data_IF_451765946499
#
_entry.id   IF_451765946499
#
_cell.length_a   1.000
_cell.length_b   1.000
_cell.length_c   1.000
_cell.angle_alpha   90.00
_cell.angle_beta   90.00
_cell.angle_gamma   90.00
#
_symmetry.space_group_name_H-M   'P 1'
#
loop_
_entity.id
_entity.type
_entity.pdbx_description
1 polymer ?
#
# COMPACT_ATOMS: atom_id res chain seq x y z
N UNK A 1 -48.34 -5.48 12.39
CA UNK A 1 -48.29 -4.04 12.95
C UNK A 1 -47.12 -3.30 12.29
N UNK A 2 -47.77 -2.70 11.16
CA UNK A 2 -46.98 -1.24 11.02
C UNK A 2 -46.39 -0.43 11.92
N UNK A 3 -44.84 -0.86 12.55
CA UNK A 3 -44.81 0.32 13.14
C UNK A 3 -43.95 1.71 12.51
N UNK A 4 -44.92 2.80 12.51
CA UNK A 4 -43.70 3.67 12.09
C UNK A 4 -42.52 4.08 12.85
N UNK A 5 -41.45 3.64 12.16
CA UNK A 5 -40.13 3.78 12.93
C UNK A 5 -39.70 5.23 12.13
N UNK A 6 -39.18 6.69 13.16
CA UNK A 6 -38.72 7.33 12.70
C UNK A 6 -37.13 7.30 13.14
N UNK A 7 -36.43 7.46 12.08
CA UNK A 7 -34.84 7.16 12.25
C UNK A 7 -34.52 8.64 12.16
N UNK A 8 -34.32 8.95 13.21
CA UNK A 8 -33.37 10.67 13.00
C UNK A 8 -32.00 9.60 13.40
N UNK A 9 -30.55 10.22 11.82
CA UNK A 9 -28.98 9.84 12.34
C UNK A 9 -28.58 11.15 12.84
N UNK A 10 -28.11 10.97 14.07
CA UNK A 10 -27.09 12.13 14.45
C UNK A 10 -25.52 12.34 14.11
N UNK A 11 -25.58 11.65 12.97
CA UNK A 11 -24.27 11.52 12.22
C UNK A 11 -23.73 12.24 11.04
N UNK A 12 -23.15 13.21 10.81
CA UNK A 12 -22.56 13.32 9.41
C UNK A 12 -22.32 12.24 8.60
N UNK A 13 -23.10 12.19 7.65
CA UNK A 13 -23.40 10.95 6.62
C UNK A 13 -22.48 11.48 5.54
N UNK A 14 -21.48 13.36 5.68
CA UNK A 14 -20.47 13.25 4.95
C UNK A 14 -19.32 12.93 4.82
N UNK A 15 -19.19 11.97 3.95
CA UNK A 15 -17.59 12.02 3.41
C UNK A 15 -16.76 13.36 3.37
N UNK A 16 -17.46 14.66 4.40
CA UNK A 16 -16.26 15.79 4.74
C UNK A 16 -14.72 15.24 5.31
N UNK A 17 -13.88 15.81 5.08
CA UNK A 17 -12.83 15.30 5.13
C UNK A 17 -12.37 15.15 6.82
N UNK A 18 -13.30 14.08 7.69
CA UNK A 18 -12.65 13.99 8.83
C UNK A 18 -11.05 14.15 9.08
N UNK A 19 -10.59 14.85 9.99
CA UNK A 19 -9.12 14.75 10.08
C UNK A 19 -9.28 13.57 11.18
N UNK A 20 -8.83 12.34 10.60
CA UNK A 20 -8.26 11.64 11.20
C UNK A 20 -7.51 11.67 12.49
N UNK A 21 -7.87 11.93 13.93
CA UNK A 21 -6.82 12.47 15.04
C UNK A 21 -5.55 11.04 14.72
N UNK A 22 -4.55 12.15 14.79
CA UNK A 22 -3.24 11.85 13.87
C UNK A 22 -2.46 10.36 14.84
N UNK A 23 -2.19 9.50 14.21
CA UNK A 23 -1.47 8.12 14.32
C UNK A 23 -0.93 8.75 15.64
N UNK A 24 -0.72 8.62 17.11
CA UNK A 24 0.18 9.03 18.28
C UNK A 24 1.47 7.32 18.09
N UNK A 25 2.50 7.69 17.64
CA UNK A 25 3.55 6.58 17.78
C UNK A 25 4.15 6.79 19.26
N UNK A 26 4.09 6.10 20.13
CA UNK A 26 4.79 6.56 21.69
C UNK A 26 6.64 6.14 20.94
N UNK A 27 7.36 7.40 20.97
CA UNK A 27 8.89 7.45 20.28
C UNK A 27 8.95 7.87 21.78
N UNK A 28 10.65 7.53 21.95
CA UNK A 28 12.07 7.74 22.49
C UNK A 28 12.66 8.13 21.64
N UNK A 29 13.44 9.24 21.43
CA UNK A 29 14.46 9.91 20.59
C UNK A 29 15.82 9.54 21.25
N UNK A 30 16.65 8.63 20.53
CA UNK A 30 18.05 7.97 20.53
C UNK A 30 19.09 9.70 20.20
N UNK A 31 19.77 10.21 21.37
CA UNK A 31 21.01 11.40 20.87
C UNK A 31 21.62 10.19 20.21
N UNK A 32 21.75 10.92 18.72
CA UNK A 32 23.46 10.80 17.90
C UNK A 32 24.34 11.84 17.62
N UNK A 33 25.46 11.91 17.71
CA UNK A 33 26.07 12.68 17.66
C UNK A 33 26.22 12.89 15.69
N UNK A 34 25.33 13.91 15.65
CA UNK A 34 25.32 14.93 14.05
C UNK A 34 26.62 15.58 13.48
N UNK A 35 26.97 15.92 12.46
CA UNK A 35 28.01 16.05 12.01
C UNK A 35 27.39 17.79 11.40
N UNK A 36 27.78 18.77 10.98
CA UNK A 36 27.39 20.14 11.30
C UNK A 36 26.60 20.18 9.79
N UNK A 37 27.20 19.81 8.73
CA UNK A 37 26.23 20.13 7.32
C UNK A 37 25.59 19.60 6.77
N UNK A 38 26.56 18.38 5.72
CA UNK A 38 26.59 17.23 5.01
C UNK A 38 27.44 16.23 5.55
N UNK A 39 27.23 15.26 4.54
CA UNK A 39 28.21 14.23 4.77
C UNK A 39 28.26 13.70 3.60
N UNK A 40 29.46 13.24 2.54
CA UNK A 40 29.63 12.84 0.98
C UNK A 40 30.42 11.82 1.36
N UNK A 41 29.68 10.52 0.17
CA UNK A 41 30.77 9.50 -0.02
C UNK A 41 30.13 8.99 -1.36
N UNK A 42 31.39 7.90 -2.16
CA UNK A 42 31.46 7.23 -3.34
C UNK A 42 30.36 5.92 -3.38
N UNK A 43 30.49 4.99 -2.34
CA UNK A 43 29.87 4.03 -2.29
C UNK A 43 28.97 3.81 -0.98
N UNK A 44 29.69 3.54 0.06
CA UNK A 44 29.50 3.57 1.70
C UNK A 44 29.88 4.42 2.86
N UNK A 45 28.51 5.00 3.32
CA UNK A 45 28.42 5.74 4.27
C UNK A 45 28.75 4.86 5.56
N UNK A 46 28.51 5.31 6.78
CA UNK A 46 28.34 4.48 8.05
C UNK A 46 27.93 5.79 8.74
N UNK A 47 26.68 6.38 9.20
CA UNK A 47 25.85 7.72 9.53
C UNK A 47 26.60 7.85 11.21
N UNK A 48 26.84 6.42 12.16
CA UNK A 48 27.15 6.43 13.33
C UNK A 48 27.63 5.21 13.74
N UNK A 49 28.57 4.59 14.31
CA UNK A 49 28.71 3.57 15.09
C UNK A 49 28.96 3.15 16.42
N UNK A 50 28.99 2.24 16.67
CA UNK A 50 28.94 1.88 18.56
C UNK A 50 27.88 2.46 19.48
N UNK A 51 26.31 2.88 18.81
CA UNK A 51 25.49 3.17 19.08
C UNK A 51 24.86 2.43 20.40
N UNK A 52 24.96 2.44 21.50
CA UNK A 52 24.38 1.74 21.98
C UNK A 52 22.63 1.72 22.07
N UNK A 53 22.12 0.55 22.15
CA UNK A 53 20.76 0.65 22.20
C UNK A 53 20.37 -0.29 22.97
N UNK A 54 19.08 -0.42 23.37
CA UNK A 54 18.12 -1.02 24.41
C UNK A 54 17.49 -2.38 23.38
N UNK A 55 18.03 -3.00 24.80
CA UNK A 55 18.02 -4.98 23.57
C UNK A 55 16.07 -5.07 23.65
N UNK A 56 16.27 -6.01 22.69
CA UNK A 56 14.77 -6.66 22.83
C UNK A 56 13.98 -5.87 22.01
N UNK A 57 14.12 -4.31 21.66
CA UNK A 57 13.31 -3.71 21.15
C UNK A 57 13.43 -3.19 20.33
N UNK A 58 11.59 -2.47 19.30
CA UNK A 58 12.04 -1.62 18.05
C UNK A 58 12.41 -0.40 18.17
N UNK A 59 13.33 0.15 16.79
CA UNK A 59 13.61 1.25 16.91
C UNK A 59 13.12 1.36 15.08
N UNK A 60 12.96 3.05 15.02
CA UNK A 60 12.71 3.58 13.30
C UNK A 60 13.78 4.38 13.26
N UNK A 61 14.35 4.35 12.04
CA UNK A 61 15.65 4.94 11.65
C UNK A 61 15.48 5.73 10.51
N UNK A 62 15.99 6.73 10.62
CA UNK A 62 15.81 7.86 8.91
C UNK A 62 16.67 8.85 9.17
N UNK A 63 16.87 9.26 7.47
CA UNK A 63 17.82 10.37 7.32
C UNK A 63 17.36 10.77 5.79
N UNK A 64 17.84 11.86 5.07
CA UNK A 64 17.34 12.55 3.93
C UNK A 64 19.00 12.09 3.40
N UNK A 65 19.30 11.68 2.65
CA UNK A 65 19.99 11.60 1.23
C UNK A 65 19.67 12.33 -0.18
N UNK A 66 20.68 12.45 -0.56
CA UNK A 66 20.73 12.86 -2.10
C UNK A 66 21.86 12.56 -3.09
N UNK A 67 21.34 12.00 -4.66
CA UNK A 67 22.59 11.42 -4.96
C UNK A 67 22.99 12.60 -5.67
N UNK A 68 24.19 12.99 -5.91
CA UNK A 68 25.07 13.89 -6.85
C UNK A 68 25.66 13.90 -8.14
N UNK A 69 25.61 12.56 -8.54
CA UNK A 69 26.31 12.22 -9.44
C UNK A 69 25.30 10.63 -10.10
N UNK A 70 25.33 10.80 -11.88
CA UNK A 70 24.51 9.44 -12.29
C UNK A 70 25.01 9.78 -13.76
N UNK A 71 25.76 8.50 -14.40
CA UNK A 71 26.07 8.31 -15.41
C UNK A 71 25.22 8.11 -16.53
N UNK A 72 25.51 9.08 -17.81
CA UNK A 72 24.46 9.77 -18.78
C UNK A 72 23.50 8.24 -19.46
N UNK A 73 24.05 6.97 -19.00
CA UNK A 73 23.21 5.43 -19.01
C UNK A 73 22.53 4.95 -18.39
N UNK A 74 22.81 5.59 -17.16
CA UNK A 74 22.35 5.36 -16.22
C UNK A 74 20.73 5.15 -15.45
N UNK A 75 19.97 4.65 -15.39
CA UNK A 75 18.30 4.88 -15.82
C UNK A 75 18.53 5.73 -13.89
N UNK A 76 18.92 5.12 -12.95
CA UNK A 76 19.00 5.53 -11.13
C UNK A 76 20.18 4.89 -10.71
N UNK A 77 19.81 5.53 -9.11
CA UNK A 77 20.97 4.66 -8.20
C UNK A 77 19.68 4.10 -7.34
N UNK A 78 20.16 2.88 -6.74
CA UNK A 78 19.75 1.92 -5.72
C UNK A 78 20.47 2.71 -4.00
N UNK A 79 20.02 2.88 -3.58
CA UNK A 79 19.90 2.93 -2.11
C UNK A 79 19.45 2.22 -0.94
N UNK A 80 20.28 1.61 -0.21
CA UNK A 80 20.14 0.80 0.93
C UNK A 80 20.63 1.54 2.12
N UNK A 81 19.68 0.83 2.94
CA UNK A 81 20.09 0.94 4.29
C UNK A 81 20.13 -0.15 5.28
N UNK A 82 21.11 -0.19 5.98
CA UNK A 82 21.23 -1.02 6.83
C UNK A 82 21.75 -0.88 7.88
N UNK A 83 21.15 -1.74 9.27
CA UNK A 83 21.36 -1.74 10.41
C UNK A 83 22.82 -3.10 10.55
N UNK A 84 23.40 -2.74 11.50
CA UNK A 84 24.76 -3.84 11.59
C UNK A 84 24.41 -3.87 13.32
N UNK A 85 24.35 -5.13 13.32
CA UNK A 85 23.85 -5.36 15.16
C UNK A 85 24.93 -6.26 15.85
N UNK A 86 25.99 -5.59 16.55
CA UNK A 86 27.22 -5.82 17.48
C UNK A 86 26.74 -6.52 18.72
N UNK A 87 26.55 -7.82 18.99
CA UNK A 87 26.47 -8.52 20.05
C UNK A 87 27.33 -8.05 21.49
N UNK A 88 27.14 -8.62 22.86
CA UNK A 88 28.14 -8.51 23.51
C UNK A 88 28.79 -9.83 23.08
N UNK A 89 28.46 -11.29 22.68
CA UNK A 89 29.57 -11.95 22.32
C UNK A 89 28.74 -12.43 20.72
N UNK A 90 29.57 -13.16 20.10
CA UNK A 90 29.27 -13.95 18.84
C UNK A 90 29.71 -12.86 17.47
N UNK A 91 28.94 -13.37 16.51
CA UNK A 91 29.55 -12.60 15.12
C UNK A 91 28.44 -11.28 14.94
N UNK A 92 28.57 -10.57 14.14
CA UNK A 92 27.69 -9.26 14.13
C UNK A 92 26.60 -9.72 12.91
N UNK A 93 25.38 -9.03 13.05
CA UNK A 93 24.40 -9.41 11.93
C UNK A 93 23.93 -8.45 10.77
N UNK A 94 24.15 -8.24 10.00
CA UNK A 94 23.51 -7.38 8.96
C UNK A 94 22.12 -7.61 8.42
N UNK A 95 21.05 -6.24 8.66
CA UNK A 95 19.91 -6.35 8.28
C UNK A 95 19.67 -5.30 7.61
N UNK A 96 19.46 -4.99 6.57
CA UNK A 96 18.67 -4.34 4.94
C UNK A 96 17.44 -4.14 6.22
N UNK A 97 17.17 -2.52 6.25
CA UNK A 97 16.06 -2.05 6.84
C UNK A 97 15.35 -0.59 5.45
N UNK A 98 15.88 -0.69 5.03
CA UNK A 98 15.21 0.48 3.74
C UNK A 98 15.54 0.08 2.49
N UNK A 99 15.32 0.35 1.50
CA UNK A 99 15.28 0.38 0.27
C UNK A 99 15.33 1.33 -0.85
N UNK A 100 16.15 2.24 -1.39
CA UNK A 100 15.09 3.32 -2.37
C UNK A 100 15.42 2.90 -3.75
N UNK A 101 15.09 2.56 -4.87
CA UNK A 101 15.29 2.34 -6.10
C UNK A 101 15.01 3.18 -7.14
N UNK A 102 15.84 3.00 -8.17
CA UNK A 102 16.09 4.25 -9.16
C UNK A 102 15.40 5.54 -9.06
N UNK A 103 16.41 6.39 -7.92
CA UNK A 103 16.57 7.69 -7.48
C UNK A 103 17.56 7.89 -8.41
N UNK A 104 17.07 9.40 -9.03
CA UNK A 104 17.49 10.56 -10.07
C UNK A 104 18.64 11.78 -9.63
N UNK A 105 19.33 11.99 -10.13
CA UNK A 105 20.04 13.29 -9.30
C UNK A 105 19.22 14.24 -9.30
N UNK A 106 17.90 14.28 -10.06
CA UNK A 106 17.17 15.06 -10.17
C UNK A 106 15.31 14.99 -8.84
N UNK A 107 16.17 14.21 -8.27
CA UNK A 107 14.80 13.99 -7.32
C UNK A 107 14.89 14.70 -6.01
N UNK A 108 16.60 15.30 -5.90
CA UNK A 108 17.02 15.73 -4.90
C UNK A 108 17.54 15.30 -3.92
N UNK A 109 16.88 15.41 -2.40
CA UNK A 109 16.50 15.08 -0.95
C UNK A 109 15.45 14.31 -1.02
N UNK A 110 15.85 12.80 -0.96
CA UNK A 110 14.78 11.82 -0.60
C UNK A 110 15.51 11.50 0.84
N UNK A 111 14.23 10.46 1.75
CA UNK A 111 14.05 10.06 2.89
C UNK A 111 14.19 8.53 2.64
N UNK A 112 15.56 8.19 3.83
CA UNK A 112 15.97 6.87 3.46
C UNK A 112 15.75 6.13 4.76
N UNK A 113 15.56 4.73 5.60
CA UNK A 113 15.67 4.57 6.68
C UNK A 113 14.28 3.13 6.18
N UNK A 114 14.43 2.63 7.79
CA UNK A 114 13.56 1.68 8.36
C UNK A 114 13.70 1.33 9.86
N UNK A 115 12.79 0.22 9.65
CA UNK A 115 12.48 -0.23 11.63
C UNK A 115 13.80 -1.59 11.31
N UNK A 116 13.77 -1.62 12.88
CA UNK A 116 14.57 -3.12 13.16
C UNK A 116 14.21 -3.01 14.26
N UNK A 117 14.55 -4.37 14.64
CA UNK A 117 14.45 -4.87 16.03
C UNK A 117 15.95 -5.60 16.95
N UNK A 118 15.92 -5.57 18.00
CA UNK A 118 17.30 -5.52 18.62
C UNK A 118 17.30 -6.91 19.10
N UNK A 119 18.03 -7.90 19.32
CA UNK A 119 18.17 -9.05 19.93
C UNK A 119 18.70 -8.74 21.67
N UNK A 120 18.27 -10.08 22.84
CA UNK A 120 18.38 -10.42 23.67
C UNK A 120 20.09 -9.71 24.49
N UNK A 121 20.73 -9.91 23.57
CA UNK A 121 22.60 -9.87 23.54
C UNK A 121 23.10 -8.71 22.69
N UNK A 122 22.34 -8.13 22.57
CA UNK A 122 23.01 -6.49 21.55
C UNK A 122 24.02 -5.59 22.63
N UNK A 123 25.18 -5.23 21.91
CA UNK A 123 26.05 -4.46 22.43
C UNK A 123 25.41 -3.33 22.22
N UNK A 124 25.71 -2.63 20.71
CA UNK A 124 25.38 -1.45 19.86
C UNK A 124 24.98 -2.10 18.37
N UNK A 125 25.31 -1.08 18.16
CA UNK A 125 24.99 -1.01 16.19
C UNK A 125 25.72 0.03 15.74
N UNK A 126 25.66 -0.41 14.39
CA UNK A 126 26.13 0.42 13.70
C UNK A 126 24.98 0.64 12.06
N UNK A 127 24.90 2.24 11.77
CA UNK A 127 24.03 2.10 10.48
C UNK A 127 25.12 2.82 9.53
N UNK A 128 24.75 2.03 8.40
CA UNK A 128 25.01 2.33 7.20
C UNK A 128 24.44 2.78 6.11
N UNK A 129 24.95 3.42 4.96
CA UNK A 129 23.81 3.72 3.83
C UNK A 129 24.95 3.14 2.97
N UNK A 130 24.05 2.90 1.56
CA UNK A 130 25.26 2.20 0.33
C UNK A 130 24.54 2.44 -0.71
N UNK A 131 25.16 2.91 -2.04
CA UNK A 131 24.53 2.19 -3.19
C UNK A 131 25.45 1.27 -4.11
N UNK A 132 24.38 0.65 -4.33
CA UNK A 132 24.27 -1.42 -5.34
C UNK A 132 25.04 -0.53 -6.28
N UNK A 133 25.70 -1.74 -6.74
CA UNK A 133 25.82 -1.32 -8.22
C UNK A 133 27.30 -0.60 -8.45
N UNK A 134 27.22 0.70 -8.72
CA UNK A 134 28.43 1.46 -8.89
C UNK A 134 28.84 2.47 -7.49
N UNK A 135 30.09 3.00 -8.02
CA UNK A 135 30.63 4.32 -7.05
C UNK A 135 29.88 5.45 -7.42
N UNK A 136 28.98 5.65 -6.97
CA UNK A 136 28.28 7.06 -7.02
C UNK A 136 28.40 7.99 -5.67
N UNK A 137 28.83 9.49 -5.94
CA UNK A 137 28.68 10.20 -4.80
C UNK A 137 27.56 10.49 -4.78
N UNK A 138 27.09 10.77 -3.32
CA UNK A 138 25.85 10.70 -2.51
C UNK A 138 26.83 11.34 -1.59
N UNK A 139 25.08 12.00 -1.13
CA UNK A 139 25.17 12.96 0.09
C UNK A 139 24.04 12.60 1.35
N UNK A 140 24.32 12.87 2.52
CA UNK A 140 23.25 12.66 3.67
C UNK A 140 23.39 13.79 4.33
N UNK A 141 22.38 14.15 4.65
CA UNK A 141 21.86 15.45 5.39
C UNK A 141 21.97 15.52 7.24
N UNK A 142 22.75 15.32 7.89
CA UNK A 142 23.21 15.54 9.00
C UNK A 142 21.96 15.45 10.33
N UNK A 143 21.59 16.67 9.86
CA UNK A 143 20.68 17.31 10.53
C UNK A 143 19.26 16.33 10.54
N UNK A 144 19.29 15.95 9.62
CA UNK A 144 17.64 15.25 9.16
C UNK A 144 17.78 13.48 9.59
N UNK A 145 19.25 13.66 10.56
CA UNK A 145 18.73 12.26 10.78
C UNK A 145 18.16 12.14 12.11
N UNK A 146 17.80 10.73 12.09
CA UNK A 146 16.25 10.29 13.35
C UNK A 146 16.32 9.00 13.73
N UNK A 147 16.81 8.61 14.90
CA UNK A 147 17.18 7.33 15.38
C UNK A 147 16.25 7.51 16.72
N UNK A 148 15.19 6.49 16.56
CA UNK A 148 13.93 6.59 17.70
C UNK A 148 13.49 5.31 18.75
N UNK A 149 13.54 4.86 19.75
CA UNK A 149 12.88 3.78 20.06
C UNK A 149 11.31 3.61 19.84
N UNK A 150 11.23 2.79 19.54
CA UNK A 150 9.33 2.87 19.24
C UNK A 150 8.57 2.04 20.30
N UNK A 151 8.16 2.56 21.81
CA UNK A 151 7.92 2.00 23.03
C UNK A 151 6.22 1.46 22.69
N UNK A 152 6.34 0.34 23.26
CA UNK A 152 5.15 -0.81 23.00
C UNK A 152 3.79 0.07 23.64
N UNK A 153 2.70 0.44 22.88
CA UNK A 153 1.52 0.99 23.63
C UNK A 153 0.49 0.08 24.56
N UNK A 154 0.42 -0.93 25.68
CA UNK A 154 -0.79 -1.51 26.41
C UNK A 154 -1.65 -1.27 26.03
N UNK A 155 -2.40 -0.02 25.70
CA UNK A 155 -3.17 0.29 25.58
C UNK A 155 -3.67 0.63 23.76
N UNK A 156 -3.00 0.24 23.06
CA UNK A 156 -3.33 0.76 21.94
C UNK A 156 -4.57 0.42 21.26
N UNK A 157 -5.11 -1.07 21.85
CA UNK A 157 -6.62 -1.79 21.20
C UNK A 157 -7.99 -1.06 21.83
N UNK A 158 -7.60 -0.46 23.70
CA UNK A 158 -8.28 0.32 23.66
C UNK A 158 -8.49 1.75 23.24
N UNK A 159 -7.54 3.03 22.72
CA UNK A 159 -6.94 3.96 21.98
C UNK A 159 -7.83 3.64 20.68
N UNK A 160 -8.10 2.42 19.95
CA UNK A 160 -8.03 2.09 18.41
C UNK A 160 -9.96 2.07 18.91
N UNK A 161 -10.54 1.04 19.92
CA UNK A 161 -11.78 1.14 19.89
C UNK A 161 -12.34 2.26 20.34
N UNK A 162 -11.81 3.48 21.20
CA UNK A 162 -12.06 4.84 21.07
C UNK A 162 -12.33 5.70 19.77
N UNK A 163 -11.41 5.46 19.01
CA UNK A 163 -11.24 6.29 17.53
C UNK A 163 -12.68 5.71 16.92
N UNK A 164 -12.50 4.03 16.99
CA UNK A 164 -13.97 3.58 16.27
C UNK A 164 -15.31 3.84 16.76
N UNK A 165 -15.36 4.18 18.28
CA UNK A 165 -16.35 4.26 18.37
C UNK A 165 -16.97 5.97 18.60
N UNK A 166 -15.38 6.61 18.19
CA UNK A 166 -15.70 8.51 18.11
C UNK A 166 -16.07 8.56 16.25
N UNK A 167 -15.83 7.71 15.44
CA UNK A 167 -15.45 7.80 13.70
C UNK A 167 -16.56 7.17 13.23
N UNK A 168 -16.87 5.95 13.36
CA UNK A 168 -17.60 4.85 12.61
C UNK A 168 -18.48 4.60 13.66
N UNK A 169 -19.00 5.00 14.73
CA UNK A 169 -20.05 4.41 15.52
C UNK A 169 -21.03 6.27 15.91
N UNK A 170 -22.52 6.06 16.14
CA UNK A 170 -23.15 7.30 16.51
C UNK A 170 -24.37 6.64 17.64
N UNK A 171 -24.82 7.62 18.20
CA UNK A 171 -25.86 7.38 18.83
C UNK A 171 -27.31 7.23 18.37
N UNK A 172 -28.00 6.39 18.14
CA UNK A 172 -29.51 6.37 17.53
C UNK A 172 -30.60 6.42 18.57
N UNK A 173 -31.64 7.41 18.47
CA UNK A 173 -32.79 7.64 18.76
C UNK A 173 -33.96 7.02 18.56
N UNK A 174 -34.81 6.46 19.37
CA UNK A 174 -36.21 5.65 18.75
C UNK A 174 -37.45 6.10 19.39
N UNK A 175 -38.06 6.90 18.97
CA UNK A 175 -39.40 7.43 19.75
C UNK A 175 -40.36 6.44 19.45
N UNK A 176 -40.82 5.58 19.98
CA UNK A 176 -41.83 4.81 19.49
C UNK A 176 -43.12 4.88 20.22
N UNK A 177 -44.35 5.02 19.39
CA UNK A 177 -45.59 5.60 19.83
C UNK A 177 -46.13 4.19 20.26
N UNK A 178 -45.91 3.51 21.50
CA UNK A 178 -46.49 1.75 22.13
C UNK A 178 -48.19 2.35 22.14
N UNK A 179 -49.03 1.62 21.61
CA UNK A 179 -50.76 1.33 21.16
C UNK A 179 -50.48 0.77 22.89
N UNK A 180 -52.07 1.23 23.79
CA UNK A 180 -52.40 0.97 24.77
C UNK A 180 -52.52 -0.16 25.18
N UNK A 181 -52.51 -1.40 24.09
CA UNK A 181 -52.68 -3.31 24.33
C UNK A 181 -51.24 -3.53 24.70
N UNK A 182 -50.21 -2.78 24.82
CA UNK A 182 -48.81 -3.61 25.40
C UNK A 182 -48.56 -2.67 26.37
N UNK A 183 -47.86 -3.42 27.36
CA UNK A 183 -46.77 -2.98 28.16
C UNK A 183 -45.21 -2.30 27.93
N UNK A 184 -44.97 -1.54 28.27
CA UNK A 184 -43.34 -1.55 27.94
C UNK A 184 -42.43 -2.34 27.93
N UNK A 185 -42.85 -3.22 29.01
CA UNK A 185 -41.91 -4.91 29.35
C UNK A 185 -42.24 -5.60 28.03
N UNK A 186 -43.94 -5.43 27.38
CA UNK A 186 -44.00 -6.21 26.33
C UNK A 186 -43.21 -6.29 24.84
N UNK A 187 -42.25 -4.90 25.01
CA UNK A 187 -41.22 -4.36 23.75
C UNK A 187 -40.43 -5.32 23.98
N UNK A 188 -39.91 -6.23 22.59
CA UNK A 188 -38.73 -6.15 22.20
C UNK A 188 -38.19 -5.82 20.45
N UNK A 189 -36.77 -5.42 20.71
CA UNK A 189 -36.27 -4.94 19.57
C UNK A 189 -35.05 -5.75 19.50
N UNK A 190 -34.93 -6.09 18.06
CA UNK A 190 -33.90 -6.91 17.32
C UNK A 190 -33.58 -5.62 16.43
N UNK A 191 -32.15 -5.75 16.43
CA UNK A 191 -31.29 -4.62 15.64
C UNK A 191 -30.21 -5.71 14.85
N UNK A 192 -30.21 -5.40 13.56
CA UNK A 192 -28.90 -6.30 12.72
C UNK A 192 -28.41 -5.27 11.80
N UNK A 193 -27.12 -5.63 11.87
CA UNK A 193 -26.41 -4.57 11.09
C UNK A 193 -26.52 -5.37 9.31
N UNK A 194 -27.55 -4.55 8.57
CA UNK A 194 -27.84 -5.29 7.06
C UNK A 194 -26.17 -5.21 5.90
N UNK A 195 -25.46 -4.17 6.65
CA UNK A 195 -24.42 -3.91 5.76
C UNK A 195 -23.17 -2.89 6.29
N UNK A 196 -22.22 -2.96 6.11
CA UNK A 196 -20.95 -2.64 6.70
C UNK A 196 -21.05 -1.03 5.46
N UNK A 197 -20.82 0.37 6.10
CA UNK A 197 -20.30 1.80 5.71
C UNK A 197 -19.50 1.58 4.91
N UNK A 198 -18.16 0.84 5.11
CA UNK A 198 -16.63 0.75 4.57
C UNK A 198 -16.65 -0.68 3.98
N UNK A 199 -15.70 -0.80 3.00
CA UNK A 199 -15.17 -1.99 2.25
C UNK A 199 -14.51 -2.94 3.12
N UNK A 200 -14.92 -3.81 3.49
CA UNK A 200 -14.41 -5.37 3.55
C UNK A 200 -14.69 -6.33 2.88
N UNK A 201 -13.24 -6.98 2.00
CA UNK A 201 -13.75 -7.53 1.10
C UNK A 201 -12.72 -8.95 0.69
N UNK A 202 -12.65 -9.41 -0.26
CA UNK A 202 -12.01 -10.55 -0.68
C UNK A 202 -11.47 -10.80 -1.90
N UNK A 203 -10.43 -11.36 -2.20
CA UNK A 203 -10.36 -12.07 -3.44
C UNK A 203 -10.86 -12.44 -3.87
N UNK A 204 -11.37 -12.67 -5.57
CA UNK A 204 -12.56 -13.52 -5.91
C UNK A 204 -12.30 -13.99 -7.53
N UNK A 205 -12.28 -15.30 -7.50
CA UNK A 205 -12.17 -15.83 -9.23
C UNK A 205 -13.38 -15.72 -9.71
N UNK A 206 -14.06 -14.93 -10.36
CA UNK A 206 -15.10 -15.17 -11.66
C UNK A 206 -15.83 -15.91 -12.17
N UNK A 207 -15.07 -17.06 -12.11
CA UNK A 207 -15.23 -18.62 -12.72
C UNK A 207 -16.16 -19.40 -12.06
N UNK A 208 -16.25 -18.78 -10.08
CA UNK A 208 -17.10 -19.36 -9.05
C UNK A 208 -17.83 -18.35 -8.23
N UNK A 209 -17.40 -16.93 -8.55
CA UNK A 209 -18.07 -15.50 -8.01
C UNK A 209 -19.82 -15.61 -8.94
N UNK A 210 -19.47 -15.84 -10.37
CA UNK A 210 -20.32 -16.08 -10.96
C UNK A 210 -20.57 -17.35 -12.17
N UNK A 211 -20.03 -18.41 -11.20
CA UNK A 211 -20.52 -20.09 -11.53
C UNK A 211 -22.21 -20.17 -11.45
N UNK A 212 -22.69 -21.54 -11.93
CA UNK A 212 -23.67 -21.78 -11.79
C UNK A 212 -23.88 -22.99 -11.35
N UNK A 213 -22.75 -24.22 -10.90
CA UNK A 213 -22.44 -24.96 -10.39
C UNK A 213 -22.42 -25.26 -8.84
N UNK A 214 -23.16 -26.29 -8.30
CA UNK A 214 -22.76 -26.44 -6.38
C UNK A 214 -21.68 -25.87 -5.91
N UNK A 215 -20.82 -25.90 -6.39
CA UNK A 215 -19.38 -25.30 -5.80
C UNK A 215 -19.52 -23.36 -5.67
N UNK A 216 -20.01 -23.35 -6.93
CA UNK A 216 -19.92 -21.86 -7.08
C UNK A 216 -20.65 -21.29 -6.37
N UNK A 217 -22.46 -22.09 -6.13
CA UNK A 217 -23.32 -21.54 -4.83
C UNK A 217 -23.32 -21.35 -4.04
N UNK A 218 -22.26 -22.34 -3.47
CA UNK A 218 -20.96 -22.69 -1.95
C UNK A 218 -20.44 -21.42 -1.64
N UNK A 219 -19.29 -20.84 -2.64
CA UNK A 219 -18.65 -20.00 -2.52
C UNK A 219 -19.25 -18.38 -2.68
N UNK A 220 -20.13 -18.36 -3.33
CA UNK A 220 -21.21 -17.25 -2.90
C UNK A 220 -22.27 -16.96 -2.17
N UNK A 221 -22.66 -17.91 -1.43
CA UNK A 221 -23.29 -17.64 -0.04
C UNK A 221 -22.36 -17.36 0.50
N UNK A 222 -21.30 -17.82 1.07
CA UNK A 222 -19.69 -17.23 1.90
C UNK A 222 -19.58 -16.33 1.75
N UNK A 223 -19.33 -15.25 0.14
CA UNK A 223 -18.94 -14.33 0.00
C UNK A 223 -19.76 -13.10 0.45
N UNK A 224 -20.97 -13.73 0.00
CA UNK A 224 -21.61 -12.72 0.30
C UNK A 224 -22.50 -12.64 1.09
N UNK A 225 -22.19 -13.13 2.10
CA UNK A 225 -22.76 -13.34 3.61
C UNK A 225 -21.60 -12.35 4.22
N UNK A 226 -20.15 -12.60 4.01
CA UNK A 226 -18.74 -12.49 4.56
C UNK A 226 -18.55 -10.77 4.18
N UNK A 227 -18.76 -10.38 2.83
CA UNK A 227 -17.96 -9.69 2.57
C UNK A 227 -19.15 -8.31 1.61
N UNK A 228 -18.52 -7.10 1.36
CA UNK A 228 -19.06 -6.73 0.75
C UNK A 228 -18.43 -5.88 -0.77
N UNK A 229 -16.98 -6.32 -0.83
CA UNK A 229 -16.10 -5.72 -1.85
C UNK A 229 -15.23 -6.87 -2.74
N UNK A 230 -15.16 -7.26 -3.59
CA UNK A 230 -14.58 -8.22 -4.60
C UNK A 230 -13.00 -7.05 -5.09
N UNK A 231 -12.08 -8.18 -5.26
CA UNK A 231 -11.15 -8.14 -6.05
C UNK A 231 -10.76 -9.18 -7.16
N UNK A 232 -10.81 -8.91 -8.52
CA UNK A 232 -10.43 -9.91 -9.30
C UNK A 232 -8.64 -10.55 -9.06
N UNK A 233 -8.96 -12.00 -8.72
CA UNK A 233 -7.41 -12.49 -8.18
C UNK A 233 -6.34 -12.71 -9.23
N UNK A 234 -7.18 -13.42 -10.08
CA UNK A 234 -6.04 -13.18 -11.26
C UNK A 234 -7.10 -13.21 -12.91
N UNK A 235 -8.34 -12.89 -12.52
CA UNK A 235 -9.04 -12.79 -14.59
C UNK A 235 -8.70 -11.47 -14.51
N UNK A 236 -8.30 -10.54 -14.12
CA UNK A 236 -7.83 -9.13 -14.80
C UNK A 236 -6.04 -9.18 -15.34
N UNK A 237 -5.26 -9.84 -14.61
CA UNK A 237 -3.85 -9.87 -14.61
C UNK A 237 -3.87 -9.84 -16.19
N UNK A 238 -2.91 -8.91 -16.69
CA UNK A 238 -3.02 -9.32 -18.43
C UNK A 238 -2.32 -10.38 -18.88
N UNK A 239 -1.03 -11.26 -18.57
CA UNK A 239 -0.92 -12.30 -18.83
C UNK A 239 -2.36 -13.70 -19.05
N UNK A 240 -3.01 -13.13 -18.14
CA UNK A 240 -4.07 -14.16 -18.13
C UNK A 240 -5.53 -13.82 -18.85
N UNK A 241 -5.61 -12.61 -18.82
CA UNK A 241 -6.73 -11.75 -19.80
C UNK A 241 -6.09 -12.18 -21.04
N UNK A 242 -5.33 -11.90 -21.46
CA UNK A 242 -4.49 -11.73 -22.66
C UNK A 242 -3.22 -12.55 -22.90
N UNK A 243 -3.75 -14.12 -22.91
CA UNK A 243 -2.48 -15.09 -22.84
C UNK A 243 -2.04 -15.13 -24.36
N UNK A 244 -2.99 -14.61 -25.42
CA UNK A 244 -2.30 -14.50 -26.54
C UNK A 244 -2.57 -13.33 -27.21
N UNK A 245 -2.05 -12.74 -27.91
CA UNK A 245 -1.51 -11.78 -28.37
C UNK A 245 -2.69 -11.32 -28.94
N UNK A 246 -3.48 -10.04 -28.98
CA UNK A 246 -4.70 -9.18 -29.41
C UNK A 246 -5.84 -10.01 -29.20
N UNK A 247 -5.89 -11.12 -28.31
CA UNK A 247 -7.37 -11.86 -28.17
C UNK A 247 -7.54 -11.89 -26.90
N UNK A 248 -7.62 -10.48 -26.17
CA UNK A 248 -8.59 -10.40 -24.71
C UNK A 248 -9.77 -11.16 -24.06
N UNK A 249 -9.66 -12.12 -23.48
CA UNK A 249 -10.86 -12.83 -22.99
C UNK A 249 -11.36 -12.20 -21.47
N UNK A 250 -12.44 -11.52 -21.83
CA UNK A 250 -13.79 -11.13 -20.73
C UNK A 250 -14.41 -12.43 -19.89
N UNK A 251 -14.32 -13.25 -20.06
CA UNK A 251 -15.95 -14.51 -19.87
C UNK A 251 -15.77 -14.26 -17.92
N UNK A 252 -14.56 -14.46 -17.60
CA UNK A 252 -14.36 -14.24 -16.30
C UNK A 252 -14.47 -13.23 -15.44
N UNK A 253 -13.66 -12.08 -15.82
CA UNK A 253 -13.81 -10.82 -15.57
C UNK A 253 -15.09 -10.33 -15.14
N UNK A 254 -16.15 -10.25 -16.25
CA UNK A 254 -17.28 -10.18 -16.68
C UNK A 254 -18.34 -11.16 -15.58
N UNK A 255 -18.33 -12.16 -15.56
CA UNK A 255 -18.70 -13.12 -14.28
C UNK A 255 -18.61 -12.58 -13.12
N UNK A 256 -17.55 -12.38 -12.51
CA UNK A 256 -17.04 -11.84 -11.17
C UNK A 256 -17.92 -10.19 -10.82
N UNK A 257 -17.41 -9.84 -11.81
CA UNK A 257 -18.32 -7.90 -11.85
C UNK A 257 -19.80 -8.29 -12.32
N UNK A 258 -20.65 -8.50 -12.73
CA UNK A 258 -22.08 -8.82 -13.12
C UNK A 258 -22.43 -9.68 -11.66
N UNK A 259 -21.80 -10.53 -10.74
CA UNK A 259 -21.89 -10.72 -9.44
C UNK A 259 -21.88 -10.10 -8.61
N UNK A 260 -20.81 -9.02 -8.84
CA UNK A 260 -20.84 -7.64 -7.54
C UNK A 260 -21.80 -6.87 -7.47
N UNK A 261 -21.86 -6.20 -9.43
CA UNK A 261 -22.90 -5.23 -9.47
C UNK A 261 -24.70 -5.85 -9.08
N UNK A 262 -24.61 -6.88 -9.42
CA UNK A 262 -26.29 -7.48 -9.11
C UNK A 262 -26.38 -7.51 -7.49
N UNK A 263 -25.51 -7.82 -6.63
CA UNK A 263 -25.68 -7.33 -5.62
C UNK A 263 -25.38 -6.30 -4.76
N UNK A 264 -24.42 -4.82 -5.74
CA UNK A 264 -24.67 -3.52 -5.26
C UNK A 264 -23.26 -3.49 -4.48
N UNK A 265 -22.09 -4.45 -4.74
CA UNK A 265 -20.91 -4.56 -4.37
C UNK A 265 -20.24 -3.90 -4.78
N UNK A 266 -19.19 -3.58 -4.16
CA UNK A 266 -18.03 -2.65 -4.77
C UNK A 266 -16.54 -3.84 -5.10
N UNK A 267 -15.86 -3.04 -6.15
CA UNK A 267 -14.95 -4.15 -7.16
C UNK A 267 -13.62 -3.28 -7.12
N UNK A 268 -12.65 -4.26 -7.23
CA UNK A 268 -11.17 -3.35 -7.00
C UNK A 268 -10.94 -4.36 -8.77
N UNK A 269 -10.26 -3.86 -9.59
CA UNK A 269 -9.65 -5.12 -10.60
C UNK A 269 -8.37 -4.86 -10.44
N UNK A 270 -7.56 -6.06 -9.95
CA UNK A 270 -6.20 -6.32 -10.10
C UNK A 270 -5.91 -7.04 -11.16
N UNK A 271 -4.72 -6.83 -11.90
CA UNK A 271 -4.37 -5.48 -12.01
C UNK A 271 -3.81 -4.95 -13.49
N UNK A 272 -3.82 -3.81 -13.75
CA UNK A 272 -3.99 -3.49 -15.24
C UNK A 272 -2.17 -3.34 -15.99
N UNK A 273 -1.21 -3.01 -14.99
CA UNK A 273 -0.04 -3.53 -15.30
C UNK A 273 0.81 -4.50 -14.46
N UNK A 274 1.68 -5.33 -14.56
CA UNK A 274 2.52 -6.18 -13.35
C UNK A 274 3.83 -6.11 -13.98
N UNK A 275 4.63 -5.55 -13.27
CA UNK A 275 5.86 -5.74 -13.87
C UNK A 275 7.41 -6.60 -13.82
N UNK A 276 6.63 -7.93 -12.95
CA UNK A 276 7.18 -8.77 -13.09
C UNK A 276 7.95 -9.80 -14.39
N UNK A 277 8.63 -10.05 -14.41
CA UNK A 277 9.05 -11.10 -15.55
C UNK A 277 8.37 -12.54 -15.79
N UNK A 278 7.40 -12.53 -14.86
CA UNK A 278 6.42 -13.99 -14.58
C UNK A 278 5.40 -13.70 -14.94
N UNK A 279 4.88 -11.84 -14.78
CA UNK A 279 3.37 -11.95 -14.45
C UNK A 279 3.16 -11.07 -16.20
N UNK A 280 4.09 -11.05 -16.86
CA UNK A 280 3.60 -10.30 -18.44
C UNK A 280 3.68 -11.52 -19.13
N UNK A 281 2.52 -11.08 -19.76
CA UNK A 281 2.52 -11.77 -21.05
C UNK A 281 3.68 -12.31 -22.08
N UNK A 282 4.01 -13.91 -22.13
CA UNK A 282 5.00 -13.91 -22.99
C UNK A 282 5.33 -13.44 -24.09
N UNK A 283 4.10 -13.35 -25.26
CA UNK A 283 4.18 -12.71 -26.23
C UNK A 283 4.83 -11.53 -26.56
N UNK A 284 4.76 -10.41 -25.10
CA UNK A 284 5.45 -8.88 -25.39
C UNK A 284 6.91 -9.09 -25.30
N UNK A 285 7.39 -9.76 -24.44
CA UNK A 285 8.49 -9.82 -23.73
C UNK A 285 9.55 -9.82 -25.02
N UNK A 286 9.69 -10.44 -26.18
CA UNK A 286 10.82 -10.27 -27.23
C UNK A 286 10.48 -8.84 -28.44
N UNK A 287 9.35 -7.86 -27.76
CA UNK A 287 8.90 -7.18 -29.08
C UNK A 287 9.78 -5.90 -28.69
N UNK A 288 9.94 -5.03 -30.02
CA UNK A 288 10.62 -3.82 -29.88
C UNK A 288 9.55 -3.08 -28.89
N UNK A 289 10.84 -1.78 -28.43
CA UNK A 289 9.84 -0.55 -27.50
C UNK A 289 8.72 0.07 -28.52
N UNK A 290 8.51 -0.21 -29.53
CA UNK A 290 7.89 0.92 -30.23
C UNK A 290 5.97 -0.01 -30.07
N UNK A 291 6.50 -1.40 -30.60
CA UNK A 291 5.13 -2.13 -30.33
C UNK A 291 5.17 -2.57 -28.83
N UNK A 292 5.99 -3.01 -27.79
CA UNK A 292 5.71 -2.84 -26.50
C UNK A 292 4.33 -1.36 -26.18
N UNK A 293 4.86 -0.29 -26.78
CA UNK A 293 4.19 0.86 -26.36
C UNK A 293 2.53 0.55 -27.00
N UNK A 294 2.83 0.18 -27.97
CA UNK A 294 1.28 0.01 -28.61
C UNK A 294 0.52 -0.41 -28.35
N UNK A 295 1.13 -1.84 -27.94
CA UNK A 295 0.71 -3.03 -26.79
C UNK A 295 0.15 -2.19 -25.10
N UNK A 296 0.81 -1.62 -24.68
CA UNK A 296 0.11 -1.08 -23.58
C UNK A 296 -0.80 0.22 -23.89
N UNK A 297 -0.42 0.76 -25.03
CA UNK A 297 -1.69 1.86 -25.61
C UNK A 297 -2.95 1.42 -25.60
N UNK A 298 -2.81 0.16 -26.12
CA UNK A 298 -4.09 -1.22 -26.41
C UNK A 298 -4.47 -1.43 -25.49
N UNK A 299 -4.06 -2.30 -24.59
CA UNK A 299 -4.26 -2.32 -22.94
C UNK A 299 -5.09 -1.18 -21.94
N UNK A 300 -4.68 0.06 -22.10
CA UNK A 300 -5.06 0.78 -21.65
C UNK A 300 -6.75 1.14 -21.86
N UNK A 301 -6.70 1.34 -23.35
CA UNK A 301 -7.82 1.56 -23.90
C UNK A 301 -8.93 0.65 -24.01
N UNK A 302 -8.95 -0.60 -23.72
CA UNK A 302 -9.66 -2.00 -24.20
C UNK A 302 -9.90 -2.25 -22.45
N UNK A 303 -9.32 -2.07 -21.67
CA UNK A 303 -9.52 -1.21 -20.03
C UNK A 303 -10.44 -0.85 -19.27
N UNK A 304 -9.97 0.74 -20.04
CA UNK A 304 -10.98 1.46 -19.84
C UNK A 304 -12.32 2.02 -20.36
N UNK A 305 -12.45 1.76 -21.85
CA UNK A 305 -13.72 1.76 -22.34
C UNK A 305 -14.40 0.07 -21.98
N UNK A 306 -13.87 -0.80 -21.69
CA UNK A 306 -15.18 -1.85 -21.16
C UNK A 306 -15.32 -2.16 -19.83
N UNK A 307 -14.71 -1.76 -19.07
CA UNK A 307 -14.79 -1.80 -17.83
C UNK A 307 -14.32 -0.56 -16.57
N UNK A 308 -13.66 0.68 -17.33
CA UNK A 308 -13.89 1.78 -16.77
C UNK A 308 -15.09 2.25 -15.68
N UNK A 309 -16.19 1.94 -16.16
CA UNK A 309 -17.26 3.00 -15.34
C UNK A 309 -17.74 1.55 -14.92
N UNK A 310 -17.64 -0.05 -14.52
CA UNK A 310 -17.97 -0.64 -13.76
C UNK A 310 -16.73 -1.12 -12.63
N UNK A 311 -15.56 -0.97 -12.30
CA UNK A 311 -14.81 -1.11 -11.56
C UNK A 311 -14.71 0.33 -11.06
N UNK A 312 -15.03 0.59 -9.45
CA UNK A 312 -14.74 1.55 -8.55
C UNK A 312 -13.20 1.68 -8.73
N UNK A 313 -12.54 0.63 -8.19
CA UNK A 313 -10.95 0.82 -8.10
C UNK A 313 -10.11 0.15 -9.10
N UNK A 314 -8.72 0.50 -9.66
CA UNK A 314 -8.08 -0.06 -10.71
C UNK A 314 -6.81 0.14 -9.96
N UNK A 315 -5.79 -1.01 -9.61
CA UNK A 315 -4.79 -1.32 -9.97
C UNK A 315 -3.96 -1.15 -11.01
N UNK A 316 -3.39 0.32 -11.34
CA UNK A 316 -2.78 0.72 -12.45
C UNK A 316 -1.46 -0.43 -12.97
N UNK A 317 -0.63 -0.15 -11.66
CA UNK A 317 -0.08 -1.02 -11.41
C UNK A 317 0.72 -1.57 -10.08
N UNK A 318 1.07 -2.67 -10.45
CA UNK A 318 1.52 -4.05 -8.96
C UNK A 318 2.71 -4.21 -8.90
N UNK A 319 3.31 -3.75 -7.57
CA UNK A 319 4.97 -4.09 -7.86
C UNK A 319 5.57 -3.59 -8.33
N UNK A 320 5.79 -2.23 -8.57
CA UNK A 320 6.77 -1.43 -9.31
C UNK A 320 7.89 -1.75 -8.40
N UNK A 321 7.86 -1.49 -7.63
CA UNK A 321 9.44 -1.28 -6.58
C UNK A 321 9.76 -2.77 -6.47
N UNK A 322 9.68 -3.39 -7.14
CA UNK A 322 10.28 -5.05 -6.77
C UNK A 322 10.75 -5.21 -8.48
N UNK A 323 10.37 -5.15 -9.24
CA UNK A 323 10.17 -5.02 -10.77
C UNK A 323 9.65 -4.42 -11.78
N UNK A 324 10.40 -3.32 -12.58
CA UNK A 324 10.02 -2.00 -13.25
C UNK A 324 9.84 -2.50 -14.84
N UNK A 325 9.79 -3.71 -15.10
CA UNK A 325 10.23 -4.17 -16.77
C UNK A 325 9.77 -3.16 -17.54
N UNK A 326 8.84 -2.42 -17.93
CA UNK A 326 7.95 -1.94 -18.63
C UNK A 326 8.76 -0.63 -18.94
N UNK A 327 8.94 0.29 -17.79
CA UNK A 327 9.36 1.21 -17.89
C UNK A 327 11.56 0.55 -18.11
N UNK A 328 11.67 -0.26 -17.32
CA UNK A 328 13.41 -0.37 -17.86
C UNK A 328 13.96 -1.04 -19.03
N UNK A 329 12.54 -1.76 -19.59
CA UNK A 329 12.89 -1.78 -21.45
C UNK A 329 12.74 -1.01 -21.93
N UNK A 330 11.51 -0.18 -21.88
CA UNK A 330 11.68 1.30 -22.75
C UNK A 330 12.75 2.65 -22.39
N UNK A 331 13.62 1.94 -21.62
CA UNK A 331 14.58 3.51 -21.03
C UNK A 331 13.15 4.68 -20.53
N UNK A 332 12.53 4.44 -19.96
CA UNK A 332 11.35 5.32 -20.21
C UNK A 332 10.96 5.48 -18.52
N UNK A 333 11.61 6.20 -17.67
CA UNK A 333 10.99 6.78 -16.72
C UNK A 333 9.62 7.34 -16.10
N UNK A 334 8.92 8.23 -17.21
CA UNK A 334 7.73 8.99 -17.00
C UNK A 334 6.70 7.62 -17.66
N UNK A 335 6.53 6.34 -17.87
CA UNK A 335 5.64 5.43 -18.57
C UNK A 335 4.47 5.23 -17.62
N UNK A 336 5.10 5.26 -15.71
CA UNK A 336 3.67 5.04 -15.04
C UNK A 336 3.32 6.15 -14.85
N UNK A 337 3.87 7.38 -14.63
CA UNK A 337 3.14 8.71 -14.46
C UNK A 337 1.96 9.06 -16.31
N UNK A 338 2.61 8.84 -17.08
CA UNK A 338 1.92 8.58 -17.91
C UNK A 338 0.87 7.50 -18.05
N UNK A 339 0.82 6.36 -17.68
CA UNK A 339 -0.05 5.36 -17.26
C UNK A 339 -1.42 5.70 -17.07
N UNK A 340 -1.14 6.65 -15.67
CA UNK A 340 -2.15 6.82 -14.85
C UNK A 340 -2.75 8.40 -15.56
N UNK A 341 -2.23 8.81 -15.92
CA UNK A 341 -2.73 9.84 -16.42
C UNK A 341 -4.10 9.65 -17.84
N UNK A 342 -3.24 8.34 -18.62
CA UNK A 342 -3.94 8.42 -20.44
C UNK A 342 -4.59 7.23 -19.38
N UNK A 343 -4.97 6.67 -18.47
CA UNK A 343 -6.33 5.77 -17.93
C UNK A 343 -6.86 6.99 -17.13
N UNK A 344 -7.18 7.39 -16.89
CA UNK A 344 -7.71 8.52 -15.55
C UNK A 344 -8.50 9.51 -17.11
N UNK A 345 -7.94 9.85 -18.22
CA UNK A 345 -8.53 10.65 -19.11
C UNK A 345 -9.38 9.64 -20.00
N UNK A 346 -9.44 8.74 -20.01
CA UNK A 346 -10.51 7.72 -20.57
C UNK A 346 -11.61 7.21 -19.38
N UNK A 347 -11.29 7.61 -18.49
CA UNK A 347 -11.95 6.73 -17.24
C UNK A 347 -12.03 7.11 -16.15
N UNK A 348 -12.42 8.89 -16.24
CA UNK A 348 -12.28 9.65 -14.89
C UNK A 348 -13.25 8.99 -13.30
N UNK A 349 -13.70 8.67 -13.44
CA UNK A 349 -14.91 7.90 -12.10
C UNK A 349 -13.95 6.89 -11.76
N UNK A 350 -12.93 6.16 -12.36
CA UNK A 350 -12.60 5.05 -11.78
C UNK A 350 -11.15 5.54 -10.66
N UNK A 351 -11.35 5.17 -9.53
CA UNK A 351 -10.29 5.21 -8.81
C UNK A 351 -8.74 4.81 -8.63
N UNK A 352 -7.90 5.07 -8.66
CA UNK A 352 -6.45 4.44 -9.44
C UNK A 352 -5.48 4.32 -7.63
N UNK A 353 -5.08 3.42 -8.51
CA UNK A 353 -4.05 2.41 -7.09
C UNK A 353 -3.07 2.33 -7.30
N UNK A 354 -1.99 2.92 -6.64
CA UNK A 354 -0.29 1.80 -6.67
C UNK A 354 -0.84 0.40 -5.63
N UNK A 355 -0.04 -0.23 -6.27
CA UNK A 355 -0.67 -1.35 -5.42
C UNK A 355 0.90 -2.27 -4.68
N UNK A 356 1.31 -2.70 -3.66
CA UNK A 356 2.68 -2.74 -3.62
C UNK A 356 2.83 -3.73 -2.22
N UNK A 357 4.41 -4.60 -2.02
CA UNK A 357 4.16 -5.54 -0.70
C UNK A 357 5.34 -5.17 -0.32
N UNK A 358 5.79 -5.24 1.22
CA UNK A 358 6.39 -5.24 2.03
C UNK A 358 6.69 -3.48 2.13
N UNK A 359 5.88 -2.91 1.79
CA UNK A 359 5.40 -1.17 1.73
C UNK A 359 5.02 -1.08 3.28
N UNK A 360 4.55 -2.26 3.99
CA UNK A 360 3.74 -1.94 5.35
C UNK A 360 4.05 -3.91 6.14
N UNK A 361 4.02 -4.93 5.13
CA UNK A 361 4.58 -6.02 6.47
C UNK A 361 5.41 -5.92 7.05
N UNK A 362 6.90 -5.83 5.87
CA UNK A 362 8.21 -5.96 6.20
C UNK A 362 8.44 -4.87 6.28
N UNK A 363 8.51 -3.24 5.80
CA UNK A 363 8.59 -2.28 6.03
C UNK A 363 9.79 -1.62 5.63
N UNK A 364 10.90 -2.73 4.64
CA UNK A 364 11.58 -2.43 3.62
C UNK A 364 11.70 -1.26 2.85
N UNK A 365 10.43 -1.56 1.99
CA UNK A 365 10.29 -0.47 1.35
C UNK A 365 8.92 0.17 1.28
N UNK A 366 8.98 0.50 2.50
CA UNK A 366 7.72 2.13 3.32
C UNK A 366 8.14 3.22 2.89
N UNK A 367 9.21 3.42 2.75
CA UNK A 367 9.83 5.46 2.50
C UNK A 367 9.54 5.16 0.68
N UNK A 368 10.17 3.93 0.12
CA UNK A 368 10.42 3.83 -1.26
C UNK A 368 9.00 3.85 -1.96
N UNK A 369 7.68 3.30 -1.32
CA UNK A 369 6.55 3.57 -1.53
C UNK A 369 6.14 5.43 -1.48
N UNK A 370 6.14 5.62 -0.22
CA UNK A 370 6.07 6.96 -0.27
C UNK A 370 6.85 7.88 -1.24
N UNK A 371 8.11 7.88 -1.63
CA UNK A 371 8.75 8.35 -2.28
C UNK A 371 8.41 8.01 -3.71
N UNK A 372 7.59 6.93 -4.37
CA UNK A 372 7.17 6.61 -5.77
C UNK A 372 5.77 7.26 -5.60
N UNK A 373 4.84 7.17 -4.59
CA UNK A 373 4.06 8.15 -4.57
C UNK A 373 3.31 10.02 -4.63
N UNK A 374 4.63 10.46 -3.68
CA UNK A 374 5.12 12.06 -3.77
C UNK A 374 5.31 11.86 -5.37
N UNK A 375 6.79 11.00 -6.43
CA UNK A 375 6.69 11.55 -7.82
C UNK A 375 5.73 11.49 -8.77
N UNK A 376 4.79 10.78 -8.67
CA UNK A 376 3.39 10.81 -9.09
C UNK A 376 2.88 11.78 -9.02
N UNK A 377 2.41 12.16 -7.93
CA UNK A 377 1.66 13.45 -7.59
C UNK A 377 2.37 14.63 -8.28
N UNK A 378 3.69 15.03 -7.72
CA UNK A 378 4.70 15.79 -8.32
C UNK A 378 4.32 15.87 -10.22
N UNK A 379 4.38 15.00 -10.68
CA UNK A 379 4.00 14.69 -12.30
C UNK A 379 2.91 14.86 -12.66
N UNK A 380 2.01 15.07 -11.76
CA UNK A 380 0.52 15.10 -12.09
C UNK A 380 -0.47 13.74 -12.73
N UNK A 381 -0.06 13.28 -11.87
CA UNK A 381 -0.48 11.61 -11.88
C UNK A 381 -1.52 11.54 -11.06
N UNK A 382 -2.99 11.02 -11.49
CA UNK A 382 -3.93 11.20 -10.64
C UNK A 382 -4.13 9.70 -9.78
N UNK A 383 -3.29 9.85 -8.84
CA UNK A 383 -3.19 8.60 -7.25
C UNK A 383 -4.43 9.07 -6.25
N UNK A 384 -5.54 8.37 -6.42
CA UNK A 384 -6.69 8.13 -5.20
C UNK A 384 -6.74 7.07 -4.41
N UNK A 385 -5.72 6.37 -4.55
CA UNK A 385 -5.20 5.54 -3.49
C UNK A 385 -4.19 5.02 -3.43
N UNK A 386 -3.01 4.24 -2.21
CA UNK A 386 -2.24 3.08 -2.00
C UNK A 386 -2.75 1.96 -1.44
N UNK A 387 -2.05 1.38 -2.06
CA UNK A 387 -2.68 -0.40 -1.97
C UNK A 387 -1.41 -1.06 -1.25
N UNK A 388 -1.45 -1.50 0.07
CA UNK A 388 -0.35 -2.27 0.93
C UNK A 388 -0.71 -3.56 0.81
N UNK A 389 -0.52 -4.19 0.32
CA UNK A 389 -0.78 -5.67 -0.01
C UNK A 389 -0.92 -6.52 1.14
N UNK A 390 -0.05 -6.43 2.25
CA UNK A 390 -0.16 -6.97 4.05
C UNK A 390 0.06 -8.21 3.82
N UNK A 391 0.81 -9.03 2.81
CA UNK A 391 1.12 -10.20 2.67
C UNK A 391 2.32 -10.39 3.85
N UNK A 392 2.21 -10.76 5.16
CA UNK A 392 2.33 -10.90 6.67
C UNK A 392 2.94 -12.28 6.71
N UNK A 393 4.16 -12.33 6.49
CA UNK A 393 5.19 -13.57 6.99
C UNK A 393 5.19 -13.95 8.64
N UNK A 394 5.25 -12.81 8.80
CA UNK A 394 5.48 -12.69 10.36
C UNK A 394 4.76 -11.61 11.16
N UNK A 395 4.29 -11.35 12.04
CA UNK A 395 3.19 -10.38 12.83
C UNK A 395 4.54 -9.03 13.57
N UNK A 396 4.54 -8.50 13.00
CA UNK A 396 5.07 -7.28 13.41
C UNK A 396 4.86 -6.89 14.47
N UNK A 397 5.59 -6.20 15.77
CA UNK A 397 5.00 -5.21 16.80
C UNK A 397 4.02 -4.18 16.02
N UNK A 398 3.01 -3.33 17.19
CA UNK A 398 1.94 -2.80 16.93
C UNK A 398 2.64 -1.13 17.10
N UNK A 399 3.62 -0.84 17.49
CA UNK A 399 4.17 -0.23 17.21
C UNK A 399 5.11 0.46 16.38
N UNK A 400 5.54 -0.80 15.93
CA UNK A 400 5.66 -0.63 14.54
C UNK A 400 5.41 -0.66 12.97
N UNK A 401 3.99 -1.52 13.35
CA UNK A 401 3.03 -1.07 12.10
C UNK A 401 2.51 0.03 12.19
N UNK A 402 2.33 0.75 13.09
CA UNK A 402 1.46 2.38 13.90
C UNK A 402 2.93 3.35 12.90
N UNK A 403 4.08 3.12 12.94
CA UNK A 403 5.09 3.86 12.59
C UNK A 403 4.91 3.80 11.15
N UNK A 404 4.93 2.71 10.36
CA UNK A 404 5.30 2.38 9.22
C UNK A 404 3.73 3.22 8.33
N UNK A 405 2.53 2.67 9.20
CA UNK A 405 1.20 3.73 8.54
C UNK A 405 1.59 5.18 8.44
N UNK A 406 1.97 5.55 9.78
CA UNK A 406 2.53 6.95 10.21
C UNK A 406 3.53 7.51 8.64
N UNK A 407 4.50 6.71 8.99
CA UNK A 407 5.69 6.98 7.68
C UNK A 407 5.12 7.41 6.26
N UNK A 408 4.04 6.17 5.87
CA UNK A 408 3.45 6.55 4.73
C UNK A 408 2.26 7.51 4.70
N UNK A 409 1.38 7.86 5.55
CA UNK A 409 0.32 9.03 5.08
C UNK A 409 0.67 10.41 5.35
N UNK A 410 2.14 11.09 6.12
CA UNK A 410 3.09 11.75 5.57
C UNK A 410 3.67 11.90 4.47
#
# INVERSE_FOLDING_TARGET
>A
MQIAVYLAFLVPLAAAAASYPPWTVNEEPVTISKPATSWKATRIMNPFKDQVVKANSAFYFKCKAKLLELPAKATGANFNVHVIMIPKSGAAKWVTIGRLHNVRRQAGWVEIGGDFETPSNIKSINMQVSIHGESLKFEINPNTMSLVRLLPDGQWKTKANQRISAIRKGGLTLNIKNPKRYTNRQLKFKWEQVKSGFPVGSAVQGNKLGGTNTEAKKYQEFFFKNFNWGTTENDCKWRIMEGRENKPVYNNVNKAIDALESHKFGSRAHALFWGRTNAIPNWIRSKSTPAIMGHIRRRLRYMALTYGKRFDHIDVNNEQLHEAWYGEKMNNPNLLPWMFKEFHRMSPSTKLFLNDFFVFADGIMTLAYKQQVLNLRKQGAPVHGIGMQSHFGKRPKIETLMKRLESSAN
#
